data_IF_454514318948
#
_entry.id   IF_454514318948
#
_cell.length_a   1.000
_cell.length_b   1.000
_cell.length_c   1.000
_cell.angle_alpha   90.00
_cell.angle_beta   90.00
_cell.angle_gamma   90.00
#
_symmetry.space_group_name_H-M   'P 1'
#
loop_
_entity.id
_entity.type
_entity.pdbx_description
1 polymer ?
#
# COMPACT_ATOMS: atom_id res chain seq x y z
N UNK A 1 -66.09 -39.64 15.93
CA UNK A 1 -64.87 -40.06 15.64
C UNK A 1 -64.30 -38.77 14.79
N UNK A 2 -64.89 -38.30 14.06
CA UNK A 2 -64.39 -36.89 13.45
C UNK A 2 -64.03 -35.76 14.36
N UNK A 3 -64.68 -35.34 15.43
CA UNK A 3 -63.96 -34.22 16.29
C UNK A 3 -62.83 -34.34 16.94
N UNK A 4 -62.48 -35.96 17.46
CA UNK A 4 -60.93 -36.13 17.69
C UNK A 4 -60.31 -36.12 16.92
N UNK A 5 -60.19 -36.54 15.70
CA UNK A 5 -59.13 -35.96 14.35
C UNK A 5 -58.96 -34.93 14.49
N UNK A 6 -59.47 -33.95 14.77
CA UNK A 6 -59.71 -32.63 14.52
C UNK A 6 -58.47 -31.90 15.99
N UNK A 7 -59.08 -32.62 16.75
CA UNK A 7 -58.09 -32.48 17.97
C UNK A 7 -56.72 -32.73 18.31
N UNK A 8 -56.48 -33.78 17.48
CA UNK A 8 -54.84 -34.18 17.13
C UNK A 8 -54.23 -33.59 15.95
N UNK A 9 -54.53 -32.91 14.88
CA UNK A 9 -54.60 -32.12 14.02
C UNK A 9 -54.04 -30.88 14.75
N UNK A 10 -54.96 -30.34 15.55
CA UNK A 10 -54.26 -29.41 15.77
C UNK A 10 -53.04 -29.47 16.81
N UNK A 11 -53.48 -30.43 18.01
CA UNK A 11 -51.88 -30.59 18.87
C UNK A 11 -50.45 -31.31 18.07
N UNK A 12 -50.80 -31.68 16.89
CA UNK A 12 -49.60 -32.23 15.73
C UNK A 12 -49.00 -30.65 15.27
N UNK A 13 -50.29 -29.79 14.78
CA UNK A 13 -49.66 -28.53 14.03
C UNK A 13 -49.21 -27.41 15.25
N UNK A 14 -49.41 -27.79 16.74
CA UNK A 14 -48.86 -26.67 17.70
C UNK A 14 -47.29 -27.32 17.95
N UNK A 15 -47.13 -28.72 17.66
CA UNK A 15 -45.56 -29.50 17.98
C UNK A 15 -44.92 -29.27 16.95
N UNK A 16 -45.29 -28.92 15.37
CA UNK A 16 -44.40 -28.72 14.51
C UNK A 16 -44.06 -27.20 14.39
N UNK A 17 -45.30 -26.42 14.45
CA UNK A 17 -44.83 -25.07 14.77
C UNK A 17 -43.81 -24.73 15.83
N UNK A 18 -43.60 -25.17 17.03
CA UNK A 18 -42.81 -25.47 18.14
C UNK A 18 -41.64 -26.04 17.19
N UNK A 19 -41.44 -27.34 16.47
CA UNK A 19 -39.87 -27.82 15.97
C UNK A 19 -39.48 -26.35 15.37
N UNK A 20 -40.40 -26.06 14.71
CA UNK A 20 -40.00 -24.58 13.32
C UNK A 20 -39.17 -23.84 14.08
N UNK A 21 -40.28 -23.27 15.11
CA UNK A 21 -39.67 -22.24 15.88
C UNK A 21 -38.17 -23.03 16.43
N UNK A 22 -37.79 -23.49 17.12
CA UNK A 22 -36.71 -24.27 17.65
C UNK A 22 -35.78 -23.74 16.51
N UNK A 23 -36.30 -24.33 15.22
CA UNK A 23 -34.49 -24.16 13.71
C UNK A 23 -34.52 -23.20 13.26
N UNK A 24 -35.14 -21.60 13.34
CA UNK A 24 -34.98 -20.39 13.07
C UNK A 24 -33.44 -19.88 13.86
N UNK A 25 -33.46 -20.28 15.54
CA UNK A 25 -32.45 -19.95 15.88
C UNK A 25 -31.01 -20.34 15.57
N UNK A 26 -30.80 -21.42 15.19
CA UNK A 26 -29.47 -22.26 14.62
C UNK A 26 -29.87 -21.64 12.90
N UNK A 27 -30.13 -21.26 12.52
CA UNK A 27 -30.25 -21.17 11.06
C UNK A 27 -29.80 -19.67 11.10
N UNK A 28 -30.24 -18.47 12.40
CA UNK A 28 -29.75 -17.48 12.59
C UNK A 28 -28.43 -17.15 12.86
N UNK A 29 -27.57 -18.32 13.69
CA UNK A 29 -26.20 -18.07 14.29
C UNK A 29 -25.55 -18.73 12.68
N UNK A 30 -26.07 -19.19 11.67
CA UNK A 30 -25.28 -19.60 10.77
C UNK A 30 -24.79 -18.23 9.87
N UNK A 31 -26.12 -17.91 9.55
CA UNK A 31 -26.19 -16.77 8.90
C UNK A 31 -25.51 -15.21 9.34
N UNK A 32 -25.03 -15.23 10.94
CA UNK A 32 -24.82 -14.55 11.55
C UNK A 32 -23.27 -14.81 11.24
N UNK A 33 -22.95 -15.98 11.50
CA UNK A 33 -21.37 -16.69 11.32
C UNK A 33 -20.75 -16.01 10.29
N UNK A 34 -21.14 -16.34 8.83
CA UNK A 34 -20.85 -16.16 7.44
C UNK A 34 -20.95 -14.68 7.54
N UNK A 35 -21.72 -13.82 8.30
CA UNK A 35 -21.51 -12.40 7.99
C UNK A 35 -20.07 -11.75 8.82
N UNK A 36 -19.90 -12.32 9.71
CA UNK A 36 -18.56 -12.39 10.54
C UNK A 36 -17.46 -13.06 9.75
N UNK A 37 -17.15 -14.14 9.15
CA UNK A 37 -16.50 -14.73 8.24
C UNK A 37 -16.13 -13.82 6.88
N UNK A 38 -17.47 -13.24 6.40
CA UNK A 38 -17.47 -12.24 5.26
C UNK A 38 -16.64 -10.78 5.70
N UNK A 39 -16.62 -10.11 7.12
CA UNK A 39 -16.22 -9.24 7.22
C UNK A 39 -14.43 -9.32 8.26
N UNK A 40 -14.08 -10.36 8.34
CA UNK A 40 -12.94 -10.55 9.09
C UNK A 40 -12.34 -11.41 7.46
N UNK A 41 -12.73 -11.62 6.27
CA UNK A 41 -11.70 -11.40 4.96
C UNK A 41 -11.92 -10.01 4.67
N UNK A 42 -12.68 -9.87 4.95
CA UNK A 42 -12.67 -8.01 4.64
C UNK A 42 -11.25 -7.35 5.10
N UNK A 43 -11.14 -7.40 6.52
CA UNK A 43 -10.41 -7.00 6.89
C UNK A 43 -9.32 -7.37 7.10
N UNK A 44 -9.08 -8.62 6.95
CA UNK A 44 -7.85 -8.82 6.24
C UNK A 44 -6.85 -8.34 5.26
N UNK A 45 -7.97 -8.35 3.95
CA UNK A 45 -7.54 -7.85 2.44
C UNK A 45 -7.48 -6.14 2.75
N UNK A 46 -7.93 -5.83 3.56
CA UNK A 46 -7.92 -4.56 4.16
C UNK A 46 -6.70 -4.26 4.50
N UNK A 47 -5.98 -5.03 5.09
CA UNK A 47 -4.80 -4.84 6.41
C UNK A 47 -3.57 -5.31 5.24
N UNK A 48 -3.88 -6.23 3.96
CA UNK A 48 -2.98 -6.71 2.91
C UNK A 48 -2.51 -5.01 2.07
N UNK A 49 -4.23 -4.39 2.13
CA UNK A 49 -3.37 -3.25 1.05
C UNK A 49 -2.88 -2.24 1.49
N UNK A 50 -3.06 -2.16 2.93
CA UNK A 50 -2.51 -0.89 3.93
C UNK A 50 -1.13 -1.05 4.01
N UNK A 51 -0.52 -2.37 4.00
CA UNK A 51 0.75 -2.41 3.98
C UNK A 51 1.28 -2.52 2.91
N UNK A 52 0.64 -2.83 1.71
CA UNK A 52 1.31 -2.32 0.31
C UNK A 52 1.54 -0.39 -0.16
N UNK A 53 0.43 -0.10 0.13
CA UNK A 53 0.54 1.27 0.69
C UNK A 53 1.58 2.10 1.54
N UNK A 54 1.73 1.32 2.31
CA UNK A 54 2.93 1.68 3.56
C UNK A 54 4.30 1.73 2.88
N UNK A 55 4.39 0.49 2.14
CA UNK A 55 5.99 0.14 1.33
C UNK A 55 5.69 1.41 -0.36
N UNK A 56 4.88 1.32 -0.76
CA UNK A 56 4.91 2.61 -1.84
C UNK A 56 4.93 3.71 -1.42
N UNK A 57 4.39 4.38 0.04
CA UNK A 57 4.88 5.44 0.54
C UNK A 57 5.76 5.32 1.20
N UNK A 58 6.23 4.84 1.67
CA UNK A 58 7.91 4.22 2.09
C UNK A 58 9.13 5.15 1.39
N UNK A 59 8.62 4.33 -0.01
CA UNK A 59 9.85 4.22 -1.13
C UNK A 59 9.74 5.64 -2.08
N UNK A 60 8.42 6.13 -1.95
CA UNK A 60 8.72 7.96 -2.22
C UNK A 60 8.62 8.94 -1.11
N UNK A 61 8.63 8.32 -0.15
CA UNK A 61 8.93 9.73 0.91
C UNK A 61 10.88 9.37 0.97
N UNK A 62 11.08 8.41 0.87
CA UNK A 62 12.91 8.19 1.05
C UNK A 62 13.32 8.63 0.07
N UNK A 63 12.77 8.74 -1.54
CA UNK A 63 13.07 9.99 -2.18
C UNK A 63 13.30 11.04 -2.29
N UNK A 64 12.56 11.85 -1.32
CA UNK A 64 12.54 13.32 -1.07
C UNK A 64 13.17 13.59 -0.12
N UNK A 65 13.36 12.67 1.04
CA UNK A 65 14.09 12.72 1.72
C UNK A 65 15.73 12.78 1.61
N UNK A 66 16.31 11.62 0.39
CA UNK A 66 17.44 11.50 -0.16
C UNK A 66 17.59 12.98 -0.46
N UNK A 67 17.03 13.17 -1.25
CA UNK A 67 17.04 14.50 -2.23
C UNK A 67 17.28 15.68 -1.43
N UNK A 68 16.54 15.62 -0.21
CA UNK A 68 16.92 17.01 0.83
C UNK A 68 18.58 16.56 1.45
N UNK A 69 18.49 15.38 2.41
CA UNK A 69 19.95 15.35 2.37
C UNK A 69 20.99 14.96 1.63
N UNK A 70 21.01 15.10 0.55
CA UNK A 70 22.13 15.17 -1.15
C UNK A 70 22.12 17.35 -0.62
N UNK A 71 20.97 17.81 -0.82
CA UNK A 71 20.77 18.78 -0.63
C UNK A 71 21.71 19.73 0.37
N UNK A 72 21.37 19.17 1.59
CA UNK A 72 21.48 20.15 2.95
C UNK A 72 23.00 19.51 3.79
N UNK A 73 23.45 18.40 3.32
CA UNK A 73 24.39 17.52 4.45
C UNK A 73 25.45 16.83 3.66
N UNK A 74 25.07 16.29 2.35
CA UNK A 74 26.32 15.21 1.45
C UNK A 74 26.54 15.96 0.28
N UNK A 75 25.94 17.13 -0.25
CA UNK A 75 26.34 17.60 -1.00
C UNK A 75 26.68 16.83 -2.48
N UNK A 76 26.09 15.74 -2.74
CA UNK A 76 26.12 14.84 -3.31
C UNK A 76 25.38 14.86 -4.91
N UNK A 77 25.28 16.43 -5.33
CA UNK A 77 25.05 17.24 -6.25
C UNK A 77 25.98 16.64 -7.73
N UNK A 78 25.20 16.68 -9.12
CA UNK A 78 26.21 15.99 -10.01
C UNK A 78 26.89 17.53 -10.70
N UNK A 79 28.25 17.33 -10.81
CA UNK A 79 28.83 18.30 -11.33
C UNK A 79 28.36 19.21 -12.41
N UNK A 80 28.41 20.43 -12.37
CA UNK A 80 27.48 21.24 -13.50
C UNK A 80 28.68 21.26 -14.72
N UNK A 81 28.21 21.44 -16.00
CA UNK A 81 29.38 21.58 -17.07
C UNK A 81 30.38 22.79 -16.90
N UNK A 82 30.13 23.41 -16.31
CA UNK A 82 31.21 24.96 -15.77
C UNK A 82 32.75 24.01 -14.92
N UNK A 83 32.03 23.35 -13.97
CA UNK A 83 32.77 22.52 -13.45
C UNK A 83 34.03 21.28 -14.01
N UNK A 84 33.40 21.05 -14.92
CA UNK A 84 34.58 20.39 -16.11
C UNK A 84 35.14 20.93 -16.64
N UNK A 85 36.72 20.15 -16.83
CA UNK A 85 38.03 20.68 -17.90
C UNK A 85 37.21 20.66 -19.02
N UNK A 86 37.44 21.81 -20.25
CA UNK A 86 36.86 21.43 -21.13
C UNK A 86 37.60 20.52 -22.45
N UNK A 87 39.30 20.91 -22.43
CA UNK A 87 40.19 20.57 -23.13
C UNK A 87 40.93 19.98 -22.58
N UNK A 88 42.08 18.67 -23.22
CA UNK A 88 43.02 18.34 -22.90
C UNK A 88 44.09 19.32 -22.63
N UNK A 89 44.45 20.49 -23.10
CA UNK A 89 44.90 21.46 -22.84
C UNK A 89 45.49 22.23 -21.54
N UNK A 90 43.98 22.52 -21.24
CA UNK A 90 43.16 23.23 -19.78
C UNK A 90 43.83 22.02 -18.51
N UNK A 91 43.67 20.75 -18.64
CA UNK A 91 44.12 19.57 -17.79
C UNK A 91 45.54 19.80 -17.77
N UNK A 92 46.64 19.75 -18.95
CA UNK A 92 47.98 19.88 -19.33
C UNK A 92 48.71 21.53 -18.02
N UNK A 93 47.55 22.39 -18.19
CA UNK A 93 47.95 23.71 -17.37
C UNK A 93 47.71 23.51 -16.10
N UNK A 94 47.42 22.50 -15.31
CA UNK A 94 46.91 22.35 -14.13
C UNK A 94 47.97 21.89 -13.09
N UNK A 95 48.29 22.76 -12.20
CA UNK A 95 49.13 22.51 -11.41
C UNK A 95 48.91 22.03 -10.03
N UNK A 96 49.23 20.35 -9.75
CA UNK A 96 48.87 20.27 -8.47
C UNK A 96 49.55 20.07 -7.10
N UNK A 97 50.41 20.58 -7.64
CA UNK A 97 51.56 21.14 -6.46
C UNK A 97 51.65 22.55 -5.76
N UNK A 98 50.72 23.28 -6.70
CA UNK A 98 50.72 24.59 -6.00
C UNK A 98 49.79 25.47 -4.89
N UNK A 99 50.66 25.51 -4.08
CA UNK A 99 49.78 26.03 -2.42
C UNK A 99 48.50 26.69 -3.57
N UNK A 100 47.40 26.46 -2.49
CA UNK A 100 46.09 26.49 -2.73
C UNK A 100 45.57 28.29 -1.96
N UNK A 101 46.07 28.85 -2.45
CA UNK A 101 45.81 30.23 -3.20
C UNK A 101 44.97 31.05 -2.59
N UNK A 102 44.59 31.67 -1.71
CA UNK A 102 43.92 32.45 -0.83
C UNK A 102 42.28 33.03 -1.61
N UNK A 103 42.18 32.35 -2.93
CA UNK A 103 41.02 32.71 -3.57
C UNK A 103 41.03 31.84 -5.14
N UNK A 104 41.42 30.67 -4.67
CA UNK A 104 41.62 29.81 -5.93
C UNK A 104 42.10 28.06 -6.19
N UNK A 105 40.83 27.44 -5.74
CA UNK A 105 41.07 26.03 -6.11
C UNK A 105 42.04 24.85 -4.87
N UNK A 106 41.46 24.84 -3.39
CA UNK A 106 41.91 23.99 -2.42
C UNK A 106 40.85 22.53 -3.25
N UNK A 107 42.03 21.76 -2.68
CA UNK A 107 41.58 20.03 -3.04
C UNK A 107 40.40 20.21 -2.42
N UNK A 108 38.98 20.74 -2.54
CA UNK A 108 38.31 20.07 -1.86
C UNK A 108 37.75 18.93 -2.82
N UNK A 109 37.67 17.84 -2.22
CA UNK A 109 36.56 16.80 -2.66
C UNK A 109 35.14 17.50 -2.59
N UNK A 110 34.80 17.64 -3.88
CA UNK A 110 33.83 18.74 -4.17
C UNK A 110 32.66 19.14 -3.05
N UNK A 111 33.33 19.78 -2.41
CA UNK A 111 31.91 20.26 -1.17
C UNK A 111 31.85 21.38 -1.63
N UNK A 112 30.88 21.54 -2.67
CA UNK A 112 29.82 22.61 -3.01
C UNK A 112 30.12 24.04 -3.22
N UNK A 113 30.05 24.30 -4.10
CA UNK A 113 29.12 25.74 -4.59
C UNK A 113 28.36 25.45 -5.66
N UNK A 114 27.29 25.16 -4.70
CA UNK A 114 25.62 24.58 -5.14
C UNK A 114 25.02 25.20 -5.68
N UNK A 115 24.64 25.94 -7.29
CA UNK A 115 23.49 26.74 -7.48
C UNK A 115 21.88 26.16 -6.90
N UNK A 116 21.81 27.09 -6.03
CA UNK A 116 20.27 26.56 -5.13
C UNK A 116 19.08 26.50 -6.16
N UNK A 117 18.58 25.66 -6.89
CA UNK A 117 17.86 25.70 -8.63
C UNK A 117 16.75 26.57 -7.82
N UNK A 118 16.52 27.91 -8.48
CA UNK A 118 15.74 28.61 -7.52
C UNK A 118 14.11 28.18 -8.03
N UNK A 119 13.97 27.54 -7.29
CA UNK A 119 12.47 27.03 -7.24
C UNK A 119 11.06 28.44 -7.40
N UNK A 120 10.61 28.91 -8.76
CA UNK A 120 9.80 29.43 -9.18
C UNK A 120 8.84 29.67 -8.53
N UNK A 121 8.31 30.86 -7.55
CA UNK A 121 7.02 30.98 -6.67
C UNK A 121 6.22 30.71 -7.32
N UNK A 122 5.38 29.17 -7.14
CA UNK A 122 3.82 29.27 -6.95
C UNK A 122 3.11 30.04 -6.03
N UNK A 123 2.73 31.02 -6.55
CA UNK A 123 1.86 31.90 -5.60
C UNK A 123 0.84 31.49 -4.80
N UNK A 124 1.15 31.29 -3.14
CA UNK A 124 0.36 30.92 -2.18
C UNK A 124 -0.30 32.04 -1.46
N UNK A 125 -1.76 31.77 -1.74
CA UNK A 125 -2.58 33.25 -1.17
C UNK A 125 -1.89 33.73 -0.07
N UNK A 126 -2.06 35.20 0.78
CA UNK A 126 -1.56 35.55 1.78
C UNK A 126 -1.92 35.52 3.00
N UNK A 127 -1.17 35.45 4.33
CA UNK A 127 -1.68 34.67 5.75
C UNK A 127 -2.62 35.61 5.97
N UNK A 128 -3.45 34.96 7.07
CA UNK A 128 -4.07 36.17 8.36
C UNK A 128 -3.10 35.63 9.63
N UNK A 129 -3.15 36.45 10.39
CA UNK A 129 -2.38 35.81 11.91
C UNK A 129 -3.39 35.79 12.75
N UNK A 130 -3.24 34.77 13.88
CA UNK A 130 -3.65 34.71 14.74
C UNK A 130 -3.25 33.93 15.74
N UNK A 131 -2.68 34.01 17.02
CA UNK A 131 -2.00 33.38 18.42
C UNK A 131 -0.81 32.38 18.73
N UNK A 132 -0.40 32.16 19.75
CA UNK A 132 0.56 31.40 20.33
C UNK A 132 -0.57 30.39 21.07
N UNK A 133 -0.37 29.20 21.08
CA UNK A 133 -1.06 28.03 21.96
C UNK A 133 0.24 27.35 22.10
N UNK A 134 0.67 27.37 23.61
CA UNK A 134 1.68 26.60 24.11
C UNK A 134 1.23 25.15 24.82
N UNK A 135 2.28 24.33 25.19
CA UNK A 135 1.98 23.12 25.65
C UNK A 135 1.44 21.78 24.65
N UNK A 136 2.41 20.86 24.81
CA UNK A 136 3.08 19.91 26.40
C UNK A 136 4.53 19.37 25.54
N UNK A 137 5.54 19.09 26.09
CA UNK A 137 6.53 17.99 26.02
C UNK A 137 5.90 17.18 26.91
N UNK A 138 5.98 15.82 26.41
CA UNK A 138 5.97 14.64 27.19
C UNK A 138 7.81 13.79 26.76
N UNK A 139 8.19 13.89 28.13
CA UNK A 139 9.33 13.74 28.37
C UNK A 139 9.36 12.52 29.07
N UNK A 140 9.34 11.16 28.32
CA UNK A 140 10.09 9.68 29.09
C UNK A 140 11.21 9.23 28.97
N UNK A 141 11.56 8.76 29.72
CA UNK A 141 13.04 8.35 30.44
C UNK A 141 13.53 7.04 29.46
N UNK A 142 14.84 6.98 29.22
CA UNK A 142 15.65 6.05 29.02
C UNK A 142 14.92 4.78 29.98
N UNK A 143 15.06 3.59 29.51
CA UNK A 143 15.29 2.44 29.96
C UNK A 143 16.50 1.20 29.73
N UNK A 144 17.37 1.02 30.73
CA UNK A 144 18.58 0.58 30.23
C UNK A 144 18.98 -0.94 29.29
N UNK A 145 19.28 -0.70 29.13
CA UNK A 145 20.11 -2.27 28.18
C UNK A 145 20.88 -3.20 29.29
N UNK A 146 20.85 -4.38 28.97
CA UNK A 146 22.18 -4.72 29.42
C UNK A 146 22.06 -6.10 27.82
N UNK A 147 23.70 -5.76 27.25
CA UNK A 147 24.40 -6.92 26.34
C UNK A 147 25.08 -8.24 27.13
N UNK A 148 26.16 -9.02 26.71
CA UNK A 148 26.63 -9.24 25.18
C UNK A 148 26.03 -10.47 24.30
N UNK A 149 26.54 -10.65 23.50
CA UNK A 149 27.72 -11.97 22.78
C UNK A 149 28.01 -11.79 21.72
N UNK A 150 29.02 -11.41 20.48
CA UNK A 150 29.63 -11.87 19.35
C UNK A 150 29.27 -13.06 19.09
N UNK A 151 28.87 -13.78 17.93
CA UNK A 151 29.36 -14.75 17.01
C UNK A 151 29.65 -14.51 15.68
N UNK A 152 31.07 -14.84 15.24
CA UNK A 152 31.78 -14.53 14.31
C UNK A 152 31.03 -15.55 13.30
N UNK A 153 31.06 -15.02 12.17
CA UNK A 153 30.41 -15.74 10.92
C UNK A 153 31.45 -15.64 10.19
N UNK A 154 31.91 -17.11 10.03
CA UNK A 154 33.21 -17.57 9.10
C UNK A 154 32.94 -17.92 7.41
N UNK A 155 33.35 -17.53 6.43
CA UNK A 155 33.05 -17.91 5.44
C UNK A 155 33.57 -19.49 4.62
N UNK A 156 32.78 -19.70 4.27
CA UNK A 156 32.88 -21.19 3.92
C UNK A 156 32.04 -21.48 2.72
N UNK A 157 32.45 -22.23 1.63
CA UNK A 157 31.86 -21.52 0.44
C UNK A 157 31.49 -23.44 0.10
N UNK A 158 30.04 -23.28 0.00
CA UNK A 158 29.34 -24.33 -0.01
C UNK A 158 28.76 -24.35 -1.80
N UNK A 159 29.42 -25.30 -2.66
CA UNK A 159 28.88 -25.24 -3.92
C UNK A 159 27.89 -26.09 -3.36
N UNK A 160 26.44 -25.70 -4.23
CA UNK A 160 25.16 -26.80 -4.13
C UNK A 160 24.82 -26.29 -5.39
N UNK A 161 24.69 -27.75 -5.95
CA UNK A 161 24.37 -28.00 -7.49
C UNK A 161 22.89 -27.72 -7.86
N UNK A 162 22.79 -26.74 -8.73
CA UNK A 162 20.88 -26.38 -9.43
C UNK A 162 21.03 -27.75 -9.99
N UNK A 163 19.52 -28.38 -9.90
CA UNK A 163 18.39 -28.69 -10.50
C UNK A 163 17.97 -28.04 -11.78
N UNK A 164 17.95 -28.67 -12.62
CA UNK A 164 17.27 -27.86 -13.57
C UNK A 164 15.36 -27.61 -13.69
N UNK A 165 14.97 -26.61 -12.85
CA UNK A 165 13.59 -26.14 -13.11
C UNK A 165 13.39 -25.96 -14.50
N UNK A 166 11.98 -27.13 -14.41
CA UNK A 166 11.12 -27.29 -15.86
C UNK A 166 10.60 -25.88 -16.21
N UNK A 167 10.66 -25.35 -17.31
CA UNK A 167 9.61 -24.50 -17.56
C UNK A 167 8.64 -24.60 -18.14
N UNK A 168 7.42 -24.98 -17.30
CA UNK A 168 5.95 -25.38 -17.72
C UNK A 168 5.61 -24.16 -18.71
N UNK A 169 5.21 -24.05 -19.38
CA UNK A 169 5.00 -23.24 -20.84
C UNK A 169 3.50 -23.08 -20.07
N UNK A 170 3.71 -21.94 -20.50
CA UNK A 170 2.23 -21.01 -19.85
C UNK A 170 1.46 -21.07 -21.26
N UNK A 171 0.56 -21.97 -21.27
CA UNK A 171 -0.47 -21.85 -22.45
C UNK A 171 -1.46 -20.49 -22.90
N UNK A 172 -0.94 -19.80 -23.50
CA UNK A 172 -1.99 -18.42 -24.04
C UNK A 172 -3.03 -18.90 -24.13
N UNK A 173 -3.90 -18.64 -23.25
CA UNK A 173 -5.46 -18.76 -23.61
C UNK A 173 -6.28 -17.17 -24.17
N UNK A 174 -6.91 -17.88 -24.90
CA UNK A 174 -7.01 -16.81 -26.25
C UNK A 174 -7.90 -15.88 -25.18
N UNK A 175 -7.06 -14.12 -25.08
CA UNK A 175 -8.10 -12.89 -24.09
C UNK A 175 -9.51 -13.08 -24.39
N UNK A 176 -9.56 -13.38 -25.64
CA UNK A 176 -11.56 -13.27 -26.24
C UNK A 176 -12.45 -13.83 -25.33
N UNK A 177 -12.04 -15.31 -24.76
CA UNK A 177 -12.46 -16.29 -24.02
C UNK A 177 -12.43 -15.65 -22.16
N UNK A 178 -11.27 -15.10 -22.17
CA UNK A 178 -11.97 -14.99 -20.81
C UNK A 178 -12.47 -13.46 -20.70
N UNK A 179 -13.10 -12.73 -21.83
CA UNK A 179 -13.76 -11.40 -21.63
C UNK A 179 -14.70 -12.22 -21.99
N UNK A 180 -14.91 -13.12 -22.70
CA UNK A 180 -16.50 -14.28 -22.78
C UNK A 180 -17.06 -14.27 -21.69
N UNK A 181 -16.00 -15.12 -20.81
CA UNK A 181 -16.69 -15.52 -19.45
C UNK A 181 -16.83 -14.27 -18.38
N UNK A 182 -16.15 -12.76 -18.61
CA UNK A 182 -16.71 -11.87 -17.62
C UNK A 182 -18.31 -11.32 -17.79
N UNK A 183 -18.52 -11.00 -19.45
CA UNK A 183 -19.07 -10.62 -19.89
C UNK A 183 -20.66 -11.66 -19.80
N UNK A 184 -20.92 -12.78 -19.67
CA UNK A 184 -21.70 -13.19 -18.66
C UNK A 184 -21.84 -13.65 -17.10
N UNK A 185 -20.91 -13.43 -16.80
CA UNK A 185 -20.82 -13.45 -15.26
C UNK A 185 -21.55 -11.66 -15.32
N UNK A 186 -21.11 -10.99 -15.75
CA UNK A 186 -21.93 -9.15 -15.55
C UNK A 186 -23.24 -9.85 -16.15
N UNK A 187 -23.83 -10.10 -17.24
CA UNK A 187 -24.96 -9.86 -18.06
C UNK A 187 -25.80 -11.20 -17.46
N UNK A 188 -25.78 -11.77 -16.24
CA UNK A 188 -26.54 -13.31 -15.59
C UNK A 188 -28.18 -13.14 -15.95
N UNK A 189 -28.81 -13.39 -16.37
CA UNK A 189 -30.37 -13.54 -16.27
C UNK A 189 -30.63 -13.22 -15.42
N UNK A 190 -30.77 -13.34 -13.87
CA UNK A 190 -30.80 -12.65 -12.65
C UNK A 190 -30.55 -11.30 -12.70
N UNK A 191 -29.93 -10.78 -13.04
CA UNK A 191 -29.30 -9.34 -12.82
C UNK A 191 -30.25 -8.61 -13.23
N UNK A 192 -30.36 -9.06 -14.95
CA UNK A 192 -31.34 -8.49 -15.93
C UNK A 192 -32.91 -8.61 -15.27
N UNK A 193 -33.22 -9.68 -14.65
CA UNK A 193 -34.67 -10.01 -13.88
C UNK A 193 -34.95 -8.44 -13.02
N UNK A 194 -33.57 -8.35 -12.16
CA UNK A 194 -33.74 -7.56 -11.36
C UNK A 194 -33.62 -5.57 -11.51
N UNK A 195 -33.06 -5.83 -12.47
CA UNK A 195 -33.01 -4.40 -13.68
C UNK A 195 -34.42 -3.92 -14.04
N UNK A 196 -34.81 -4.80 -14.63
CA UNK A 196 -36.36 -4.95 -15.33
C UNK A 196 -37.07 -5.08 -14.37
N UNK A 197 -37.22 -5.71 -13.24
CA UNK A 197 -38.49 -5.64 -12.28
C UNK A 197 -37.85 -4.10 -11.04
N UNK A 198 -37.33 -3.43 -11.04
CA UNK A 198 -36.39 -2.30 -10.25
C UNK A 198 -36.90 -1.31 -11.45
N UNK A 199 -36.95 -1.41 -12.97
CA UNK A 199 -37.90 0.00 -13.00
C UNK A 199 -39.24 -0.44 -13.66
N UNK A 200 -39.64 -1.50 -13.44
CA UNK A 200 -41.18 -1.55 -13.48
C UNK A 200 -41.90 -1.12 -12.20
N UNK A 201 -40.91 -0.92 -11.34
CA UNK A 201 -41.36 -0.68 -9.78
C UNK A 201 -41.36 0.71 -9.30
N UNK A 202 -40.43 1.29 -10.75
CA UNK A 202 -40.31 2.79 -10.60
C UNK A 202 -41.19 3.47 -11.02
N UNK A 203 -41.62 2.80 -12.43
CA UNK A 203 -42.38 3.65 -13.36
C UNK A 203 -43.91 3.23 -12.76
N UNK A 204 -44.53 2.03 -11.98
CA UNK A 204 -45.38 2.69 -11.06
C UNK A 204 -45.57 3.67 -9.86
N UNK A 205 -44.04 3.59 -9.66
CA UNK A 205 -44.54 4.95 -8.56
C UNK A 205 -44.35 6.25 -8.83
N UNK A 206 -44.09 6.89 -10.34
CA UNK A 206 -44.21 7.42 -11.10
C UNK A 206 -45.42 7.80 -11.60
N UNK A 207 -46.50 7.15 -11.57
CA UNK A 207 -48.02 6.91 -12.05
C UNK A 207 -48.94 7.07 -11.02
#
# INVERSE_FOLDING_TARGET
MIALAWKMLVWFGVGVALALGVLIVPLHVAAERKKLDATTTQVAQAERDIRALETEFETRANIAQLEKWNGDTLRLAAPVAGQYLRDEAALASLDFHAPLSAGGADVQMAAAIVPQQAVAPTASPAANPTAPVAMAALNNSVSAAPSPTSATITHAPAVRATAPVRTAAVVARPRAQAVAMLDRKLLSDTMLGDLTSGASAEARRLR
#
